data_IF_769342155616
#
_entry.id   IF_769342155616
#
_cell.length_a   1.000
_cell.length_b   1.000
_cell.length_c   1.000
_cell.angle_alpha   90.00
_cell.angle_beta   90.00
_cell.angle_gamma   90.00
#
_symmetry.space_group_name_H-M   'P 1'
#
loop_
_entity.id
_entity.type
_entity.pdbx_description
1 polymer ?
#
# COMPACT_ATOMS: atom_id res chain seq x y z
N UNK A 1 29.30 37.68 -48.49
CA UNK A 1 29.54 36.45 -48.59
C UNK A 1 29.80 35.98 -47.03
N UNK A 2 30.38 36.39 -46.17
CA UNK A 2 30.66 36.23 -45.03
C UNK A 2 29.26 36.01 -44.09
N UNK A 3 28.58 36.87 -43.89
CA UNK A 3 27.17 37.08 -43.66
C UNK A 3 26.25 35.82 -43.67
N UNK A 4 26.20 35.07 -45.44
CA UNK A 4 25.73 34.18 -45.49
C UNK A 4 25.76 33.07 -45.20
N UNK A 5 27.48 32.73 -45.26
CA UNK A 5 28.11 31.43 -44.25
C UNK A 5 28.10 31.41 -42.94
N UNK A 6 28.15 32.72 -42.75
CA UNK A 6 27.42 32.32 -40.89
C UNK A 6 25.58 31.84 -40.81
N UNK A 7 25.40 32.46 -41.04
CA UNK A 7 23.77 32.02 -41.08
C UNK A 7 23.63 30.82 -41.57
N UNK A 8 24.12 30.21 -43.01
CA UNK A 8 23.92 28.74 -42.91
C UNK A 8 24.88 27.86 -41.57
N UNK A 9 25.73 27.96 -41.31
CA UNK A 9 26.59 27.46 -40.14
C UNK A 9 25.64 27.40 -39.19
N UNK A 10 24.88 28.98 -38.61
CA UNK A 10 24.48 28.99 -37.71
C UNK A 10 22.65 28.01 -37.47
N UNK A 11 22.58 28.07 -38.77
CA UNK A 11 21.14 26.93 -39.38
C UNK A 11 21.03 25.57 -39.11
N UNK A 12 22.80 25.20 -39.59
CA UNK A 12 22.69 23.40 -39.83
C UNK A 12 23.40 23.02 -38.10
N UNK A 13 23.79 24.27 -37.09
CA UNK A 13 24.03 23.85 -35.87
C UNK A 13 22.60 23.69 -34.91
N UNK A 14 21.42 24.48 -35.16
CA UNK A 14 20.57 24.65 -34.69
C UNK A 14 19.34 23.50 -35.25
N UNK A 15 19.42 22.86 -36.30
CA UNK A 15 18.92 21.66 -37.26
C UNK A 15 19.66 20.39 -36.56
N UNK A 16 21.04 20.63 -36.49
CA UNK A 16 21.60 19.36 -35.33
C UNK A 16 21.07 19.26 -34.22
N UNK A 17 20.96 20.59 -33.59
CA UNK A 17 20.05 20.67 -32.18
C UNK A 17 18.95 20.10 -31.65
N UNK A 18 18.25 20.68 -32.90
CA UNK A 18 16.64 20.11 -32.69
C UNK A 18 16.60 18.40 -33.50
N UNK A 19 17.52 18.18 -34.02
CA UNK A 19 17.48 16.46 -34.66
C UNK A 19 17.61 15.72 -33.25
N UNK A 20 19.24 16.44 -32.56
CA UNK A 20 19.10 15.71 -31.38
C UNK A 20 18.31 15.82 -29.91
N UNK A 21 17.72 16.53 -30.03
CA UNK A 21 16.21 16.83 -28.96
C UNK A 21 15.25 15.88 -29.75
N UNK A 22 15.12 15.84 -30.45
CA UNK A 22 13.82 14.67 -31.46
C UNK A 22 14.12 13.41 -30.59
N UNK A 23 15.37 12.77 -31.22
CA UNK A 23 15.97 11.98 -30.89
C UNK A 23 16.14 10.99 -29.16
N UNK A 24 16.21 12.13 -28.59
CA UNK A 24 15.80 11.87 -27.14
C UNK A 24 15.24 11.53 -26.97
N UNK A 25 13.51 12.55 -27.13
CA UNK A 25 12.19 12.54 -26.84
C UNK A 25 11.69 10.88 -27.47
N UNK A 26 12.02 10.10 -28.73
CA UNK A 26 11.90 9.80 -29.25
C UNK A 26 12.56 8.31 -28.37
N UNK A 27 13.74 8.26 -27.93
CA UNK A 27 14.40 7.21 -27.16
C UNK A 27 13.90 7.09 -25.48
N UNK A 28 13.40 8.24 -25.15
CA UNK A 28 12.21 8.36 -24.05
C UNK A 28 10.93 7.40 -24.27
N UNK A 29 10.42 8.40 -25.41
CA UNK A 29 9.06 7.47 -25.63
C UNK A 29 9.35 5.88 -25.69
N UNK A 30 10.27 5.40 -25.96
CA UNK A 30 10.60 4.02 -26.15
C UNK A 30 11.04 3.19 -25.35
N UNK A 31 12.09 3.89 -24.40
CA UNK A 31 11.93 3.47 -22.70
C UNK A 31 10.59 3.79 -22.54
N UNK A 32 9.81 4.25 -21.88
CA UNK A 32 8.56 4.69 -21.69
C UNK A 32 7.00 3.40 -22.62
N UNK A 33 7.45 3.28 -23.13
CA UNK A 33 7.26 2.04 -23.86
C UNK A 33 7.45 0.52 -24.03
N UNK A 34 8.94 0.37 -23.62
CA UNK A 34 9.53 -0.94 -22.87
C UNK A 34 8.45 -1.07 -21.54
N UNK A 35 8.63 0.05 -20.69
CA UNK A 35 8.58 0.02 -18.92
C UNK A 35 6.91 -0.25 -19.25
N UNK A 36 6.03 0.63 -19.56
CA UNK A 36 4.56 0.53 -20.22
C UNK A 36 4.20 -1.30 -20.31
N UNK A 37 4.95 -1.86 -21.15
CA UNK A 37 5.03 -3.36 -21.67
C UNK A 37 5.44 -4.07 -20.54
N UNK A 38 6.07 -3.75 -19.55
CA UNK A 38 6.30 -4.63 -18.21
C UNK A 38 5.07 -5.05 -17.64
N UNK A 39 5.36 -6.72 -17.31
CA UNK A 39 4.02 -7.11 -16.08
C UNK A 39 4.38 -5.87 -14.93
N UNK A 40 4.68 -5.74 -14.53
CA UNK A 40 4.91 -5.21 -13.31
C UNK A 40 4.24 -3.57 -13.36
N UNK A 41 4.29 -2.65 -14.38
CA UNK A 41 3.43 -1.63 -15.21
C UNK A 41 1.65 -2.35 -15.45
N UNK A 42 1.87 -2.91 -15.81
CA UNK A 42 0.53 -3.87 -16.65
C UNK A 42 -0.53 -3.94 -14.87
N UNK A 43 0.30 -4.69 -14.03
CA UNK A 43 -0.43 -4.75 -12.42
C UNK A 43 -0.41 -3.72 -11.74
N UNK A 44 0.26 -2.58 -12.07
CA UNK A 44 0.31 -1.40 -11.06
C UNK A 44 -1.19 -0.65 -11.77
N UNK A 45 -1.26 -0.65 -13.46
CA UNK A 45 -2.55 -0.45 -14.15
C UNK A 45 -3.92 -0.95 -13.21
N UNK A 46 -3.78 -1.93 -12.99
CA UNK A 46 -4.95 -3.01 -12.68
C UNK A 46 -5.40 -2.08 -11.43
N UNK A 47 -4.55 -1.97 -10.37
CA UNK A 47 -5.35 -0.88 -9.24
C UNK A 47 -5.86 0.40 -9.68
N UNK A 48 -5.65 0.83 -10.62
CA UNK A 48 -6.55 2.31 -11.27
C UNK A 48 -7.59 2.31 -11.49
N UNK A 49 -7.75 0.98 -12.44
CA UNK A 49 -9.01 0.25 -13.14
C UNK A 49 -10.32 -0.13 -11.90
N UNK A 50 -9.75 -0.43 -10.57
CA UNK A 50 -10.28 -0.78 -9.47
C UNK A 50 -10.59 0.24 -8.81
N UNK A 51 -10.73 1.78 -8.91
CA UNK A 51 -11.17 3.09 -9.02
C UNK A 51 -12.60 3.18 -9.72
N UNK A 52 -12.52 3.00 -10.72
CA UNK A 52 -13.51 2.91 -11.82
C UNK A 52 -14.65 1.72 -11.65
N UNK A 53 -14.29 0.49 -11.59
CA UNK A 53 -14.79 -0.98 -11.81
C UNK A 53 -14.29 -1.78 -10.64
N UNK A 54 -14.67 -1.60 -9.46
CA UNK A 54 -14.17 -2.04 -8.47
C UNK A 54 -14.24 -4.12 -8.15
N UNK A 55 -15.57 -4.19 -8.56
CA UNK A 55 -16.64 -5.25 -8.78
C UNK A 55 -15.43 -6.45 -10.02
N UNK A 56 -15.71 -5.65 -11.25
CA UNK A 56 -15.43 -6.44 -12.18
C UNK A 56 -13.72 -6.61 -12.03
N UNK A 57 -12.55 -5.39 -11.49
CA UNK A 57 -11.63 -5.62 -11.57
C UNK A 57 -11.10 -7.30 -10.20
N UNK A 58 -12.08 -7.05 -9.30
CA UNK A 58 -11.62 -7.79 -8.32
C UNK A 58 -11.90 -9.75 -9.18
N UNK A 59 -13.08 -9.44 -9.73
CA UNK A 59 -13.61 -10.72 -10.16
C UNK A 59 -12.34 -11.28 -11.69
N UNK A 60 -11.50 -10.49 -11.67
CA UNK A 60 -11.12 -10.36 -12.98
C UNK A 60 -9.42 -11.14 -12.69
N UNK A 61 -9.44 -10.26 -11.23
CA UNK A 61 -8.09 -10.77 -10.48
C UNK A 61 -8.11 -12.38 -10.32
N UNK A 62 -9.48 -12.52 -9.85
CA UNK A 62 -9.48 -14.41 -8.92
C UNK A 62 -9.57 -15.17 -10.36
N UNK A 63 -10.40 -14.79 -11.52
CA UNK A 63 -10.72 -15.48 -12.43
C UNK A 63 -9.94 -15.91 -13.48
N UNK A 64 -9.05 -14.68 -14.18
CA UNK A 64 -8.50 -14.23 -15.02
C UNK A 64 -7.04 -14.40 -14.72
N UNK A 65 -6.49 -14.07 -13.32
CA UNK A 65 -5.12 -14.32 -12.83
C UNK A 65 -4.92 -12.69 -13.09
N UNK A 66 -5.72 -12.17 -13.84
CA UNK A 66 -4.65 -10.51 -13.67
C UNK A 66 -4.23 -9.59 -12.62
N UNK A 67 -3.12 -9.26 -12.41
CA UNK A 67 -2.80 -9.32 -11.18
C UNK A 67 -1.38 -10.38 -10.61
N UNK A 68 -0.54 -9.68 -10.34
CA UNK A 68 0.62 -10.83 -9.37
C UNK A 68 0.66 -10.69 -7.76
N UNK A 69 1.00 -11.60 -7.62
CA UNK A 69 1.25 -11.59 -6.10
C UNK A 69 2.64 -10.36 -5.58
N UNK A 70 3.57 -10.47 -6.22
CA UNK A 70 4.31 -9.05 -7.11
C UNK A 70 3.87 -8.18 -7.24
N UNK A 71 2.90 -7.59 -7.89
CA UNK A 71 2.38 -6.44 -7.77
C UNK A 71 1.50 -6.42 -6.66
N UNK A 72 0.79 -7.17 -5.96
CA UNK A 72 0.04 -7.04 -4.21
C UNK A 72 1.39 -6.40 -3.80
N UNK A 73 2.50 -7.14 -3.35
CA UNK A 73 3.52 -6.86 -2.72
C UNK A 73 3.77 -5.31 -2.61
N UNK A 74 4.38 -5.03 -3.92
CA UNK A 74 4.57 -3.46 -4.62
C UNK A 74 3.46 -2.50 -3.83
N UNK A 75 1.65 -2.82 -4.06
CA UNK A 75 0.98 -2.49 -3.07
C UNK A 75 0.94 -2.22 -1.86
N UNK A 76 1.65 -3.10 -1.50
CA UNK A 76 1.68 -3.61 0.44
C UNK A 76 3.16 -2.13 0.43
N UNK A 77 4.10 -2.41 -0.18
CA UNK A 77 5.25 -1.46 0.42
C UNK A 77 5.06 0.35 0.68
N UNK A 78 3.97 0.12 -0.98
CA UNK A 78 3.81 1.78 -0.76
C UNK A 78 3.02 2.33 -0.18
N UNK A 79 1.56 1.45 0.78
CA UNK A 79 0.94 1.41 1.35
C UNK A 79 2.10 2.12 2.74
N UNK A 80 2.59 0.59 2.89
CA UNK A 80 3.19 1.38 4.77
C UNK A 80 4.26 2.32 4.27
N UNK A 81 4.95 3.03 2.86
CA UNK A 81 5.60 4.03 2.98
C UNK A 81 4.55 5.42 3.26
N UNK A 82 2.96 5.47 2.46
CA UNK A 82 2.34 6.07 1.98
C UNK A 82 1.78 6.39 3.90
N UNK A 83 1.65 5.41 4.74
CA UNK A 83 1.55 5.45 5.91
C UNK A 83 2.21 6.11 6.75
N UNK A 84 3.80 5.65 6.73
CA UNK A 84 5.02 6.44 7.59
C UNK A 84 4.58 7.88 6.65
N UNK A 85 4.79 8.28 5.70
CA UNK A 85 4.87 9.96 5.25
C UNK A 85 3.57 10.37 6.05
N UNK A 86 2.33 9.96 5.93
CA UNK A 86 1.34 10.36 7.06
C UNK A 86 1.22 10.67 8.17
N UNK A 87 2.54 9.65 8.89
CA UNK A 87 2.69 9.78 10.19
C UNK A 87 3.72 10.92 10.89
N UNK A 88 4.53 10.67 9.57
CA UNK A 88 5.72 11.82 10.21
C UNK A 88 5.98 13.19 9.54
N UNK A 89 5.85 13.35 8.14
CA UNK A 89 5.90 14.26 7.24
C UNK A 89 5.30 15.27 7.02
N UNK A 90 4.47 15.58 7.67
CA UNK A 90 3.19 16.61 7.41
C UNK A 90 4.09 18.01 8.03
N UNK A 91 3.66 19.06 7.40
CA UNK A 91 4.01 20.47 7.61
C UNK A 91 3.87 20.60 9.43
N UNK A 92 5.03 21.37 9.72
CA UNK A 92 4.69 21.60 11.51
C UNK A 92 3.24 22.57 11.68
N UNK A 93 2.37 23.36 10.88
CA UNK A 93 1.17 23.30 11.84
C UNK A 93 0.51 22.09 11.42
N UNK A 94 0.53 21.17 10.99
CA UNK A 94 -0.30 20.18 10.98
C UNK A 94 0.49 18.79 11.56
N UNK A 95 1.40 18.99 12.23
CA UNK A 95 2.22 17.83 12.30
C UNK A 95 1.69 17.72 14.20
N UNK A 96 1.04 16.85 14.85
CA UNK A 96 0.50 16.38 15.64
C UNK A 96 2.09 15.60 16.53
N UNK A 97 2.08 15.73 17.80
CA UNK A 97 3.34 16.16 18.29
C UNK A 97 3.46 14.24 19.20
N UNK A 98 2.04 13.82 19.72
CA UNK A 98 2.21 12.17 19.82
C UNK A 98 2.25 11.48 18.65
N UNK A 99 1.63 11.52 17.50
CA UNK A 99 2.35 10.97 16.26
C UNK A 99 4.24 10.80 16.09
N UNK A 100 5.21 11.66 16.25
CA UNK A 100 5.82 11.99 16.24
C UNK A 100 6.74 11.64 17.17
N UNK A 101 6.55 11.50 18.32
CA UNK A 101 7.24 10.78 19.50
C UNK A 101 7.31 9.26 19.43
N UNK A 102 6.46 8.35 18.42
CA UNK A 102 6.40 6.99 18.77
C UNK A 102 7.72 6.52 17.23
N UNK A 103 8.46 5.78 17.74
CA UNK A 103 9.26 5.98 17.00
C UNK A 103 9.02 4.65 16.12
N UNK A 104 9.78 5.27 14.85
CA UNK A 104 9.33 5.16 13.52
C UNK A 104 9.62 3.11 12.90
N UNK A 105 10.66 2.29 13.63
CA UNK A 105 10.50 1.15 13.66
C UNK A 105 9.59 0.40 14.33
N UNK A 106 8.92 0.81 15.63
CA UNK A 106 7.71 0.41 15.82
C UNK A 106 6.46 -0.05 15.37
N UNK A 107 6.07 1.54 14.57
CA UNK A 107 5.13 1.56 14.00
C UNK A 107 5.28 1.25 12.64
N UNK A 108 6.63 0.67 11.58
CA UNK A 108 6.41 0.15 10.95
C UNK A 108 6.52 -1.71 10.71
N UNK A 109 6.73 -2.08 12.36
CA UNK A 109 6.85 -3.36 12.53
C UNK A 109 5.00 -3.63 13.02
N UNK A 110 4.77 -3.02 13.00
CA UNK A 110 3.01 -2.79 14.13
C UNK A 110 1.92 -2.82 12.51
N UNK A 111 2.68 -2.31 11.43
CA UNK A 111 1.82 -2.15 10.30
C UNK A 111 1.79 -3.46 9.58
N UNK A 112 2.84 -3.83 9.43
CA UNK A 112 3.60 -4.98 8.79
C UNK A 112 2.86 -6.21 9.37
N UNK A 113 2.70 -6.52 10.62
CA UNK A 113 2.02 -7.50 11.82
C UNK A 113 0.50 -6.96 11.86
N UNK A 114 0.12 -5.74 11.30
CA UNK A 114 -1.31 -5.90 11.33
C UNK A 114 -1.90 -6.13 9.78
N UNK A 115 -1.03 -6.13 9.39
CA UNK A 115 -1.63 -6.55 7.39
C UNK A 115 -1.17 -8.23 7.62
N UNK A 116 -0.42 -8.82 8.03
CA UNK A 116 0.10 -10.08 8.12
C UNK A 116 -1.80 -10.50 8.51
N UNK A 117 -1.49 -10.16 9.81
CA UNK A 117 -2.42 -10.91 10.69
C UNK A 117 -3.71 -10.83 9.80
N UNK A 118 -4.43 -9.77 9.82
CA UNK A 118 -5.63 -9.62 8.82
C UNK A 118 -5.72 -10.25 7.75
N UNK A 119 -4.64 -11.07 6.63
CA UNK A 119 -4.59 -12.06 5.82
C UNK A 119 -5.01 -13.39 6.36
N UNK A 120 -4.58 -13.63 7.27
CA UNK A 120 -4.21 -14.57 7.74
C UNK A 120 -5.86 -15.23 8.69
N UNK A 121 -6.21 -14.02 9.53
CA UNK A 121 -7.19 -14.02 10.12
C UNK A 121 -8.60 -14.65 8.64
N UNK A 122 -8.60 -13.32 8.00
CA UNK A 122 -9.46 -13.44 6.83
C UNK A 122 -9.24 -14.99 6.29
N UNK A 123 -8.36 -15.81 6.03
CA UNK A 123 -8.33 -16.78 5.09
C UNK A 123 -8.55 -17.62 6.43
N UNK A 124 -8.51 -17.74 7.65
CA UNK A 124 -9.09 -18.69 8.26
C UNK A 124 -10.31 -18.52 8.44
N UNK A 125 -10.79 -17.06 8.85
CA UNK A 125 -12.54 -17.20 8.49
C UNK A 125 -12.98 -17.58 7.92
N UNK A 126 -12.47 -17.49 6.41
CA UNK A 126 -13.03 -17.58 5.22
C UNK A 126 -13.03 -19.10 4.88
N UNK A 127 -12.16 -19.82 5.52
CA UNK A 127 -12.16 -21.52 5.17
C UNK A 127 -13.33 -22.15 6.45
N UNK A 128 -13.78 -21.39 7.32
CA UNK A 128 -14.74 -21.55 8.14
C UNK A 128 -15.83 -21.24 7.82
N UNK A 129 -16.11 -20.14 6.57
CA UNK A 129 -17.43 -19.59 5.92
C UNK A 129 -17.72 -20.18 4.44
N UNK A 130 -17.33 -21.76 4.53
CA UNK A 130 -17.22 -21.84 3.24
C UNK A 130 -16.68 -20.70 1.87
N UNK A 131 -15.68 -19.70 2.14
CA UNK A 131 -15.33 -19.10 1.53
C UNK A 131 -14.39 -19.76 0.14
N UNK A 132 -14.89 -19.66 -1.34
CA UNK A 132 -13.77 -19.92 -2.51
C UNK A 132 -12.33 -19.32 -2.68
N UNK A 133 -12.00 -17.65 -1.64
CA UNK A 133 -10.74 -17.79 -1.76
C UNK A 133 -9.81 -18.00 -1.62
N UNK A 134 -8.63 -18.36 -2.26
CA UNK A 134 -7.42 -19.11 -1.81
C UNK A 134 -6.38 -17.90 -0.60
N UNK A 135 -5.56 -18.28 0.14
CA UNK A 135 -4.54 -17.61 0.73
C UNK A 135 -3.70 -16.54 -0.22
N UNK A 136 -3.67 -16.76 -1.64
CA UNK A 136 -2.68 -15.81 -2.87
C UNK A 136 -3.80 -15.13 -3.16
N UNK A 137 -5.29 -14.98 -2.89
CA UNK A 137 -6.01 -14.59 -4.09
C UNK A 137 -6.34 -13.54 -2.97
N UNK A 138 -6.48 -13.85 -1.11
CA UNK A 138 -6.75 -12.82 0.03
C UNK A 138 -5.51 -11.96 -0.32
N UNK A 139 -4.73 -12.14 -0.16
CA UNK A 139 -3.20 -11.67 -0.29
C UNK A 139 -3.22 -10.55 -1.38
N UNK A 140 -3.47 -10.57 -2.62
CA UNK A 140 -4.05 -9.93 -3.51
C UNK A 140 -4.63 -8.96 -3.69
N UNK A 141 -5.79 -9.43 -3.19
CA UNK A 141 -7.24 -7.93 -2.93
C UNK A 141 -7.37 -7.22 -1.97
N UNK A 142 -6.23 -8.09 -0.69
CA UNK A 142 -6.01 -6.95 0.45
C UNK A 142 -4.58 -5.83 -0.21
N UNK A 143 -3.82 -6.61 -0.73
CA UNK A 143 -2.62 -5.08 -1.32
C UNK A 143 -3.53 -4.28 -2.29
N UNK A 144 -4.10 -4.83 -3.19
CA UNK A 144 -4.90 -3.67 -4.06
C UNK A 144 -5.99 -2.89 -3.78
N UNK A 145 -6.66 -3.17 -2.59
CA UNK A 145 -7.58 -2.05 -1.88
C UNK A 145 -6.88 -1.24 -0.99
N UNK A 146 -5.43 -1.21 -1.01
CA UNK A 146 -4.89 -0.36 -0.43
C UNK A 146 -4.34 1.01 -1.54
N UNK A 147 -5.02 0.96 -2.53
CA UNK A 147 -4.96 1.96 -3.52
C UNK A 147 -5.54 3.44 -3.02
N UNK A 148 -6.05 3.77 -2.47
CA UNK A 148 -6.72 5.20 -2.35
C UNK A 148 -5.72 5.53 -1.08
N UNK A 149 -5.56 4.85 -0.72
CA UNK A 149 -4.77 5.08 0.93
C UNK A 149 -3.15 5.53 0.18
N UNK A 150 -2.50 4.95 -0.95
CA UNK A 150 -1.47 5.37 -1.22
C UNK A 150 -1.38 6.67 -2.11
N UNK A 151 -2.64 6.63 -2.81
CA UNK A 151 -3.22 7.98 -3.40
C UNK A 151 -2.84 9.70 -2.64
N UNK A 152 -4.78 8.95 -1.50
CA UNK A 152 -4.60 10.19 -0.63
C UNK A 152 -3.89 10.53 0.02
N UNK A 153 -2.82 10.13 1.18
CA UNK A 153 -2.49 9.84 1.82
C UNK A 153 -0.55 10.75 1.75
N UNK A 154 -0.07 10.82 0.80
CA UNK A 154 1.05 11.14 0.23
C UNK A 154 0.65 12.56 -0.40
N UNK A 155 -0.59 12.58 -0.94
CA UNK A 155 -1.28 14.06 -1.29
C UNK A 155 -1.78 14.89 -0.59
N UNK A 156 -2.49 14.49 0.93
CA UNK A 156 -2.53 15.05 1.56
C UNK A 156 -1.43 15.90 2.79
N UNK A 157 -0.30 14.73 2.63
CA UNK A 157 1.05 15.51 3.43
C UNK A 157 1.78 16.92 2.29
N UNK A 158 1.55 16.20 1.04
CA UNK A 158 2.07 17.41 0.15
C UNK A 158 1.57 18.71 0.07
N UNK A 159 -0.45 18.42 0.20
CA UNK A 159 -0.48 19.74 0.28
C UNK A 159 -0.43 20.16 1.74
N UNK A 160 -0.36 19.74 3.00
CA UNK A 160 0.13 19.98 4.30
C UNK A 160 1.20 21.86 4.52
N UNK A 161 2.45 21.65 2.96
CA UNK A 161 3.28 22.48 2.90
C UNK A 161 2.78 23.30 2.67
N UNK A 162 1.91 23.48 1.53
CA UNK A 162 1.08 24.98 1.04
C UNK A 162 -0.30 25.49 1.03
N UNK A 163 -0.74 24.88 2.46
CA UNK A 163 -1.98 25.05 2.77
C UNK A 163 -2.01 25.75 4.20
N UNK A 164 -2.78 26.66 4.15
CA UNK A 164 -2.93 26.97 6.43
C UNK A 164 -3.89 26.42 6.60
N UNK A 165 -3.94 26.84 8.34
CA UNK A 165 -4.26 25.64 9.48
C UNK A 165 -6.08 25.96 8.76
N UNK A 166 -6.46 27.08 8.62
CA UNK A 166 -7.84 27.24 8.14
C UNK A 166 -8.57 26.04 7.03
N UNK A 167 -7.19 25.52 6.09
CA UNK A 167 -7.91 24.56 5.38
C UNK A 167 -7.54 22.96 5.46
N UNK A 168 -7.52 23.38 6.52
CA UNK A 168 -6.85 21.73 7.24
C UNK A 168 -7.98 20.46 7.13
N UNK A 169 -9.59 21.32 6.58
CA UNK A 169 -10.53 20.18 6.30
C UNK A 169 -10.03 19.73 4.95
N UNK A 170 -9.29 20.20 4.12
CA UNK A 170 -8.79 19.70 3.27
C UNK A 170 -8.22 18.61 2.79
N UNK A 171 -6.97 18.44 3.84
CA UNK A 171 -6.29 17.99 4.68
C UNK A 171 -7.01 16.25 5.45
N UNK A 172 -7.99 16.88 5.89
CA UNK A 172 -8.55 15.68 6.60
C UNK A 172 -9.70 15.00 5.67
N UNK A 173 -10.03 15.67 4.55
CA UNK A 173 -10.69 14.63 3.84
C UNK A 173 -10.11 14.23 2.89
N UNK A 174 -8.95 14.28 2.64
CA UNK A 174 -8.07 13.16 1.66
C UNK A 174 -7.84 12.40 2.70
N UNK A 175 -7.53 12.26 4.16
CA UNK A 175 -7.22 10.88 5.48
C UNK A 175 -8.19 10.47 5.09
N UNK A 176 -9.71 11.17 5.34
CA UNK A 176 -10.98 10.10 5.38
C UNK A 176 -11.09 9.22 4.03
N UNK A 177 -10.89 10.22 2.66
CA UNK A 177 -11.02 9.63 1.49
C UNK A 177 -10.45 7.85 1.29
N UNK A 178 -8.82 8.27 1.83
CA UNK A 178 -8.00 7.26 1.43
C UNK A 178 -8.00 6.31 2.46
N UNK A 179 -8.74 6.12 3.50
CA UNK A 179 -9.06 5.15 4.73
C UNK A 179 -10.23 4.26 4.38
N UNK A 180 -11.32 5.31 4.05
CA UNK A 180 -12.43 5.04 3.78
C UNK A 180 -12.51 4.24 2.53
N UNK A 181 -12.18 4.77 1.12
CA UNK A 181 -11.72 4.58 0.14
C UNK A 181 -11.35 2.93 -0.15
N UNK A 182 -10.48 2.91 1.03
CA UNK A 182 -9.68 1.70 0.84
C UNK A 182 -10.41 0.36 1.58
N UNK A 183 -11.13 1.19 2.68
CA UNK A 183 -11.89 0.22 2.97
C UNK A 183 -13.25 -0.42 2.42
N UNK A 184 -13.94 0.59 1.85
CA UNK A 184 -15.13 0.04 0.42
C UNK A 184 -14.26 -0.52 0.09
N UNK A 185 -12.91 -0.67 -0.77
CA UNK A 185 -12.64 -1.53 -1.86
C UNK A 185 -12.40 -2.79 -1.08
N UNK A 186 -11.81 -2.89 0.05
CA UNK A 186 -11.50 -4.05 0.99
C UNK A 186 -12.54 -5.18 0.67
N UNK A 187 -13.80 -4.11 0.80
CA UNK A 187 -15.34 -4.94 1.35
C UNK A 187 -15.48 -5.25 -0.03
N UNK A 188 -15.36 -4.95 -0.90
CA UNK A 188 -15.72 -5.66 -1.98
C UNK A 188 -15.17 -6.48 -2.56
N UNK A 189 -13.54 -6.22 -2.35
CA UNK A 189 -12.56 -7.45 -2.72
C UNK A 189 -12.80 -8.63 -2.00
N UNK A 190 -13.84 -8.61 -0.88
CA UNK A 190 -13.75 -9.59 0.35
C UNK A 190 -15.04 -10.91 -0.29
N UNK A 191 -16.24 -9.44 -1.03
CA UNK A 191 -17.34 -10.53 -1.58
C UNK A 191 -17.00 -10.82 -3.23
N UNK A 192 -16.03 -10.44 -3.91
CA UNK A 192 -15.73 -10.70 -5.17
C UNK A 192 -14.63 -11.97 -5.30
N UNK A 193 -13.82 -12.04 -4.15
CA UNK A 193 -12.77 -13.29 -4.18
C UNK A 193 -13.46 -14.57 -3.40
N UNK A 194 -14.18 -14.39 -2.36
CA UNK A 194 -15.02 -15.40 -1.67
C UNK A 194 -16.51 -15.70 -2.27
N UNK A 195 -17.08 -14.72 -3.20
CA UNK A 195 -18.23 -15.20 -3.66
C UNK A 195 -19.57 -15.12 -3.08
N UNK A 196 -18.95 -13.95 -1.87
CA UNK A 196 -19.91 -13.78 -0.92
C UNK A 196 -21.40 -12.86 -0.91
N UNK A 197 -22.50 -13.75 -0.35
CA UNK A 197 -23.38 -12.14 -0.22
C UNK A 197 -23.04 -10.92 0.66
N UNK A 198 -24.02 -10.11 0.67
CA UNK A 198 -23.68 -8.45 1.34
C UNK A 198 -23.72 -9.34 2.86
N UNK A 199 -24.58 -9.70 3.49
CA UNK A 199 -24.57 -10.44 5.05
C UNK A 199 -23.45 -11.16 5.17
N UNK A 200 -23.17 -12.33 4.50
CA UNK A 200 -21.95 -13.37 4.42
C UNK A 200 -20.59 -12.20 4.66
N UNK A 201 -20.67 -11.36 3.67
CA UNK A 201 -19.78 -10.70 3.95
C UNK A 201 -19.29 -9.91 5.51
N UNK A 202 -20.35 -9.19 5.51
CA UNK A 202 -20.31 -8.42 7.08
C UNK A 202 -20.09 -9.84 8.47
N UNK A 203 -20.79 -10.77 8.05
CA UNK A 203 -20.87 -11.84 9.50
C UNK A 203 -18.41 -11.95 9.17
N UNK A 204 -18.51 -11.97 8.36
CA UNK A 204 -16.66 -12.73 8.01
C UNK A 204 -16.20 -11.82 8.33
N UNK A 205 -16.03 -10.29 8.05
CA UNK A 205 -15.40 -8.86 8.38
C UNK A 205 -15.65 -9.06 9.93
N UNK A 206 -16.67 -9.42 10.73
CA UNK A 206 -16.79 -9.58 12.19
C UNK A 206 -16.11 -10.34 12.41
N UNK A 207 -16.03 -11.77 11.86
CA UNK A 207 -15.12 -12.89 12.47
C UNK A 207 -13.80 -12.78 12.71
N UNK A 208 -13.50 -11.99 11.15
CA UNK A 208 -11.98 -11.30 11.59
C UNK A 208 -11.72 -10.83 12.10
N UNK A 209 -12.62 -9.92 12.65
CA UNK A 209 -11.59 -8.93 13.73
C UNK A 209 -11.80 -9.76 14.77
N UNK A 210 -13.35 -10.62 15.26
CA UNK A 210 -12.73 -11.58 16.38
C UNK A 210 -11.78 -11.99 16.57
N UNK A 211 -11.29 -12.69 15.52
CA UNK A 211 -10.11 -14.00 15.56
C UNK A 211 -8.66 -13.05 15.30
N UNK A 212 -8.44 -11.93 15.07
CA UNK A 212 -7.32 -11.05 15.43
C UNK A 212 -7.48 -10.17 16.53
N UNK A 213 -8.65 -9.89 17.36
CA UNK A 213 -8.28 -9.39 18.88
C UNK A 213 -7.90 -10.98 19.46
N UNK A 214 -8.60 -12.11 19.20
CA UNK A 214 -7.94 -13.38 19.91
C UNK A 214 -6.36 -13.64 19.42
N UNK A 215 -6.17 -13.57 18.06
CA UNK A 215 -4.66 -13.84 17.90
C UNK A 215 -3.26 -12.71 18.33
N UNK A 216 -4.41 -11.71 18.98
CA UNK A 216 -3.50 -10.86 19.29
C UNK A 216 -3.17 -10.98 21.27
N UNK A 217 -4.03 -11.33 21.53
CA UNK A 217 -4.67 -12.11 22.98
C UNK A 217 -3.50 -13.42 23.15
N UNK A 218 -3.53 -14.34 22.07
CA UNK A 218 -2.84 -15.31 22.50
C UNK A 218 -1.25 -15.04 22.07
N UNK A 219 -0.67 -14.43 21.33
CA UNK A 219 0.69 -13.70 21.31
C UNK A 219 1.11 -13.12 22.42
N UNK A 220 0.14 -12.05 23.43
CA UNK A 220 0.73 -11.60 24.44
C UNK A 220 0.52 -12.52 25.48
N UNK A 221 0.15 -13.65 25.62
CA UNK A 221 0.08 -14.78 26.51
C UNK A 221 1.74 -15.62 26.23
N UNK A 222 1.50 -15.99 25.34
CA UNK A 222 2.95 -16.42 24.87
C UNK A 222 4.06 -15.26 25.31
N UNK A 223 4.05 -14.21 24.71
CA UNK A 223 5.26 -13.63 25.15
C UNK A 223 5.49 -13.72 26.68
N UNK A 224 4.35 -13.70 27.14
CA UNK A 224 4.68 -13.61 28.83
C UNK A 224 5.09 -14.95 29.40
N UNK A 225 4.71 -16.05 29.41
CA UNK A 225 5.09 -17.32 28.86
C UNK A 225 6.68 -17.51 28.83
N UNK A 226 7.08 -17.19 27.59
CA UNK A 226 8.44 -16.83 27.37
C UNK A 226 9.28 -16.11 28.02
N UNK A 227 8.94 -14.83 28.51
CA UNK A 227 9.78 -14.37 29.52
C UNK A 227 9.92 -14.74 31.34
N UNK A 228 8.55 -15.66 31.57
CA UNK A 228 8.83 -15.92 32.56
C UNK A 228 10.10 -17.38 32.80
N UNK A 229 9.57 -18.28 31.33
CA UNK A 229 10.48 -19.19 31.13
C UNK A 229 12.30 -18.62 31.17
N UNK A 230 12.45 -17.79 30.14
CA UNK A 230 13.85 -16.71 30.66
C UNK A 230 14.78 -16.52 31.67
N UNK A 231 13.63 -15.62 32.73
CA UNK A 231 13.37 -15.56 33.73
C UNK A 231 14.04 -16.65 34.88
N UNK A 232 13.18 -17.56 34.71
CA UNK A 232 13.50 -18.97 35.49
C UNK A 232 15.02 -19.61 34.88
N UNK A 233 15.44 -19.67 33.95
CA UNK A 233 16.66 -20.49 33.45
C UNK A 233 17.46 -19.01 34.00
N UNK A 234 17.78 -17.83 34.29
CA UNK A 234 18.57 -17.28 34.37
C UNK A 234 18.75 -16.95 35.74
N UNK A 235 17.90 -17.65 36.88
CA UNK A 235 17.46 -17.59 38.51
C UNK A 235 18.37 -19.18 38.69
N UNK A 236 18.29 -19.78 37.97
CA UNK A 236 18.94 -21.47 38.33
C UNK A 236 20.41 -21.56 37.39
N UNK A 237 20.72 -20.57 36.72
CA UNK A 237 21.95 -20.41 36.21
C UNK A 237 22.36 -19.60 37.19
N UNK A 238 21.90 -18.82 37.89
CA UNK A 238 23.04 -18.09 38.71
C UNK A 238 22.93 -18.94 40.08
N UNK A 239 22.13 -19.45 40.47
CA UNK A 239 22.18 -20.53 41.83
C UNK A 239 23.20 -21.40 41.29
N UNK A 240 22.98 -22.30 40.10
CA UNK A 240 24.52 -23.41 40.03
C UNK A 240 25.29 -22.63 39.68
N UNK A 241 25.96 -20.93 39.54
CA UNK A 241 27.11 -20.90 39.34
C UNK A 241 27.84 -20.72 40.86
N UNK A 242 27.22 -20.41 42.27
CA UNK A 242 26.99 -20.32 43.41
C UNK A 242 28.14 -21.18 43.98
#
# INVERSE_FOLDING_TARGET
>A
IILIAIGVICFIVLLKYLSNHIKKLYDFKQKLKKVKDTRVFKDLTVGFRMIKKPADTFYELKTKRRGSIIGATIHYILAIIAFLLNTYSYALPFQYITAVSLNPSTVLVAIIAALAVFVLCNYLVSAINDGEGTFADIYKFTGYSLLPMIICLPLAVGLSYGLTLNEEVVISLLKVLGFWGSGILLVIGIIETHNYTFWQTVKNIILTIIFMVLFFIICVVVFVMLDQIKTFIETVWKEVKL
#
